data_IF_332815813901
#
_entry.id   IF_332815813901
#
_cell.length_a   1.000
_cell.length_b   1.000
_cell.length_c   1.000
_cell.angle_alpha   90.00
_cell.angle_beta   90.00
_cell.angle_gamma   90.00
#
_symmetry.space_group_name_H-M   'P 1'
#
loop_
_entity.id
_entity.type
_entity.pdbx_description
1 polymer ?
#
# COMPACT_ATOMS: atom_id res chain seq x y z
N UNK A 1 40.11 6.58 7.93
CA UNK A 1 39.41 6.06 6.59
C UNK A 1 38.31 6.16 7.10
N UNK A 2 37.36 6.60 6.23
CA UNK A 2 35.63 7.02 6.07
C UNK A 2 35.31 5.60 6.29
N UNK A 3 34.24 5.65 7.22
CA UNK A 3 33.06 4.63 7.23
C UNK A 3 31.89 4.65 6.18
N UNK A 4 32.43 3.60 4.90
CA UNK A 4 31.73 3.74 3.43
C UNK A 4 30.15 2.98 3.86
N UNK A 5 29.38 4.25 3.64
CA UNK A 5 27.92 3.45 4.28
C UNK A 5 27.20 2.31 3.60
N UNK A 6 27.79 1.29 4.74
CA UNK A 6 27.33 0.06 4.44
C UNK A 6 25.70 0.15 4.80
N UNK A 7 24.57 -0.37 4.54
CA UNK A 7 23.33 -0.71 5.01
C UNK A 7 22.78 -0.96 5.95
N UNK A 8 22.12 1.09 6.54
CA UNK A 8 21.33 1.40 7.26
C UNK A 8 19.86 0.57 7.47
N UNK A 9 20.01 -0.62 6.91
CA UNK A 9 18.80 -1.44 6.83
C UNK A 9 18.68 -3.05 7.42
N UNK A 10 17.72 -3.30 8.03
CA UNK A 10 17.72 -4.74 8.40
C UNK A 10 17.85 -6.07 7.32
N UNK A 11 18.71 -6.85 7.20
CA UNK A 11 18.79 -8.09 6.68
C UNK A 11 17.59 -8.62 6.19
N UNK A 12 16.96 -8.90 6.73
CA UNK A 12 15.20 -9.33 7.22
C UNK A 12 14.24 -8.67 6.23
N UNK A 13 14.75 -7.16 5.74
CA UNK A 13 13.85 -6.29 4.83
C UNK A 13 14.56 -6.67 3.71
N UNK A 14 15.63 -6.77 3.23
CA UNK A 14 15.89 -7.19 1.89
C UNK A 14 14.81 -7.56 1.08
N UNK A 15 14.51 -6.87 -0.06
CA UNK A 15 13.49 -7.42 -1.09
C UNK A 15 12.16 -7.15 -0.75
N UNK A 16 11.92 -6.86 0.34
CA UNK A 16 10.70 -6.98 1.25
C UNK A 16 9.72 -5.58 0.13
N UNK A 17 10.03 -4.98 -0.15
CA UNK A 17 9.13 -3.70 -1.08
C UNK A 17 8.66 -4.85 -2.44
N UNK A 18 9.79 -5.04 -2.61
CA UNK A 18 9.75 -5.88 -4.53
C UNK A 18 8.79 -7.36 -4.41
N UNK A 19 8.77 -7.55 -3.40
CA UNK A 19 8.65 -9.09 -3.37
C UNK A 19 6.90 -9.22 -2.54
N UNK A 20 7.08 -8.67 -1.81
CA UNK A 20 5.50 -8.40 -1.52
C UNK A 20 5.01 -7.22 -1.31
N UNK A 21 5.21 -5.75 -1.11
CA UNK A 21 4.69 -4.56 -1.06
C UNK A 21 4.14 -4.39 -3.00
N UNK A 22 5.34 -4.17 -3.48
CA UNK A 22 4.65 -4.30 -4.92
C UNK A 22 3.89 -5.05 -5.59
N UNK A 23 4.41 -6.55 -5.45
CA UNK A 23 3.29 -7.62 -5.78
C UNK A 23 1.78 -7.58 -5.44
N UNK A 24 1.55 -7.20 -4.10
CA UNK A 24 0.45 -7.05 -3.42
C UNK A 24 -0.13 -6.34 -4.30
N UNK A 25 0.07 -4.61 -4.87
CA UNK A 25 -0.35 -3.78 -5.78
C UNK A 25 -0.49 -3.95 -6.91
N UNK A 26 0.66 -5.41 -7.42
CA UNK A 26 -0.02 -5.49 -9.00
C UNK A 26 -0.83 -6.65 -9.11
N UNK A 27 -0.76 -7.54 -8.03
CA UNK A 27 -2.06 -8.52 -8.24
C UNK A 27 -3.55 -7.92 -7.64
N UNK A 28 -3.47 -6.27 -7.22
CA UNK A 28 -4.59 -5.51 -6.82
C UNK A 28 -5.21 -5.09 -7.98
N UNK A 29 -4.23 -5.10 -9.20
CA UNK A 29 -4.18 -3.61 -10.08
C UNK A 29 -5.01 -4.94 -11.36
N UNK A 30 -4.25 -6.53 -11.34
CA UNK A 30 -4.78 -7.64 -12.02
C UNK A 30 -5.92 -7.50 -11.52
N UNK A 31 -6.18 -8.28 -10.83
CA UNK A 31 -7.60 -8.30 -10.10
C UNK A 31 -8.56 -7.19 -11.19
N UNK A 32 -8.77 -6.54 -10.96
CA UNK A 32 -9.11 -5.39 -11.75
C UNK A 32 -9.22 -5.60 -13.34
N UNK A 33 -7.90 -5.55 -13.78
CA UNK A 33 -8.13 -5.61 -15.10
C UNK A 33 -8.97 -6.70 -15.36
N UNK A 34 -8.84 -8.15 -14.94
CA UNK A 34 -9.68 -9.33 -15.07
C UNK A 34 -10.70 -9.42 -14.65
N UNK A 35 -11.43 -8.18 -14.20
CA UNK A 35 -13.27 -7.80 -13.35
C UNK A 35 -13.53 -8.34 -12.36
N UNK A 36 -12.31 -9.29 -11.57
CA UNK A 36 -12.39 -9.52 -10.44
C UNK A 36 -12.97 -8.48 -9.43
N UNK A 37 -13.99 -8.07 -8.32
CA UNK A 37 -13.89 -7.07 -8.09
C UNK A 37 -13.13 -6.86 -6.58
N UNK A 38 -13.13 -5.83 -6.37
CA UNK A 38 -11.56 -5.16 -5.87
C UNK A 38 -12.49 -4.07 -4.10
N UNK A 39 -12.31 -4.41 -3.46
CA UNK A 39 -13.19 -4.19 -2.20
C UNK A 39 -11.66 -3.15 -1.46
N UNK A 40 -12.22 -2.28 -1.06
CA UNK A 40 -11.80 -1.35 0.30
C UNK A 40 -11.93 -1.70 1.77
N UNK A 41 -10.96 -2.09 2.36
CA UNK A 41 -11.56 -2.69 3.39
C UNK A 41 -10.46 -1.76 4.78
N UNK A 42 -11.22 -1.85 6.25
CA UNK A 42 -10.30 -1.30 6.80
C UNK A 42 -10.12 -2.62 8.03
N UNK A 43 -8.77 -2.20 8.53
CA UNK A 43 -7.71 -3.22 9.30
C UNK A 43 -8.09 -4.29 9.71
N UNK A 44 -9.48 -4.12 10.45
CA UNK A 44 -10.73 -5.10 11.54
C UNK A 44 -11.40 -6.04 10.67
N UNK A 45 -11.67 -5.43 9.06
CA UNK A 45 -12.28 -6.15 8.62
C UNK A 45 -12.21 -7.95 8.11
N UNK A 46 -13.13 -8.58 8.63
CA UNK A 46 -12.49 -10.31 8.56
C UNK A 46 -12.77 -10.75 6.96
N UNK A 47 -11.51 -10.19 6.32
CA UNK A 47 -11.27 -10.86 4.99
C UNK A 47 -10.98 -11.97 4.29
N UNK A 48 -11.28 -12.86 5.08
CA UNK A 48 -11.62 -14.34 4.48
C UNK A 48 -13.03 -14.70 4.42
N UNK A 49 -13.90 -13.61 4.45
CA UNK A 49 -15.51 -13.58 3.67
C UNK A 49 -15.10 -12.82 1.95
N UNK A 50 -13.65 -12.16 2.10
CA UNK A 50 -14.28 -11.42 0.40
C UNK A 50 -13.50 -12.41 -0.07
N UNK A 51 -12.49 -13.24 0.31
CA UNK A 51 -11.16 -14.28 -0.47
C UNK A 51 -12.48 -15.26 -0.91
N UNK A 52 -13.03 -15.57 0.04
CA UNK A 52 -14.19 -16.93 -0.45
C UNK A 52 -15.07 -16.42 -1.60
N UNK A 53 -15.83 -14.78 -1.27
CA UNK A 53 -16.22 -14.52 -2.36
C UNK A 53 -15.61 -14.17 -3.40
N UNK A 54 -14.24 -14.56 -3.81
CA UNK A 54 -13.87 -14.22 -4.79
C UNK A 54 -13.06 -12.33 -5.04
N UNK A 55 -13.46 -11.87 -4.00
CA UNK A 55 -13.52 -10.09 -4.21
C UNK A 55 -11.91 -9.99 -3.68
N UNK A 56 -11.27 -8.99 -4.38
CA UNK A 56 -9.79 -8.87 -3.61
C UNK A 56 -9.90 -7.64 -2.47
N UNK A 57 -9.17 -7.83 -1.38
CA UNK A 57 -9.05 -6.68 -0.32
C UNK A 57 -8.34 -5.90 -0.76
N UNK A 58 -8.18 -4.58 -0.16
CA UNK A 58 -7.20 -3.45 -0.29
C UNK A 58 -7.56 -2.66 1.19
N UNK A 59 -6.41 -2.43 1.89
CA UNK A 59 -6.44 -1.69 2.54
C UNK A 59 -5.82 -0.09 2.45
N UNK A 60 -6.74 0.94 2.10
CA UNK A 60 -6.47 2.53 2.35
C UNK A 60 -5.25 3.10 3.25
N UNK A 61 -5.22 2.49 4.99
CA UNK A 61 -4.51 2.91 5.26
C UNK A 61 -3.03 2.19 4.99
N UNK A 62 -2.72 1.05 4.72
CA UNK A 62 -1.46 0.95 3.97
C UNK A 62 -0.92 1.37 2.93
N UNK A 63 -1.86 1.44 2.09
CA UNK A 63 -1.82 2.54 0.76
C UNK A 63 -0.93 4.29 1.61
N UNK A 64 -1.86 4.94 2.50
CA UNK A 64 -1.23 6.06 3.14
C UNK A 64 0.10 5.59 3.32
N UNK A 65 0.05 5.18 4.54
CA UNK A 65 1.13 4.51 5.39
C UNK A 65 2.46 4.50 3.84
N UNK A 66 2.18 3.93 2.85
CA UNK A 66 3.20 3.57 1.59
C UNK A 66 3.37 5.26 0.66
N UNK A 67 2.22 5.87 0.38
CA UNK A 67 2.46 7.12 -0.02
C UNK A 67 3.23 7.80 1.10
N UNK A 68 3.42 7.88 2.48
CA UNK A 68 4.00 8.93 3.44
C UNK A 68 5.71 8.18 3.27
N UNK A 69 5.80 7.14 3.42
CA UNK A 69 7.27 6.43 3.06
C UNK A 69 7.87 6.98 1.99
N UNK A 70 6.90 6.75 0.78
CA UNK A 70 7.61 7.30 -0.74
C UNK A 70 7.53 9.09 -1.05
N UNK A 71 6.98 9.28 0.13
CA UNK A 71 7.11 11.33 0.37
C UNK A 71 6.30 11.84 -1.29
N UNK A 72 5.20 11.60 -0.98
CA UNK A 72 4.06 12.26 -1.84
C UNK A 72 2.97 12.42 -1.04
N UNK A 73 2.82 12.15 0.40
CA UNK A 73 1.58 11.89 1.01
C UNK A 73 1.31 13.70 1.13
N UNK A 74 2.03 14.31 1.49
CA UNK A 74 1.79 15.72 1.60
C UNK A 74 0.82 16.54 -0.05
N UNK A 75 1.22 16.24 -0.68
CA UNK A 75 0.56 16.92 -2.10
C UNK A 75 -0.84 16.00 -2.22
N UNK A 76 -0.49 14.81 -1.82
CA UNK A 76 -2.10 14.36 -2.05
C UNK A 76 -3.16 14.99 -0.77
N UNK A 77 -2.50 14.93 -0.18
CA UNK A 77 -3.35 15.89 1.68
C UNK A 77 -4.01 17.19 1.05
N UNK A 78 -2.98 17.73 0.33
CA UNK A 78 -2.89 19.09 -0.31
C UNK A 78 -4.24 19.44 -1.18
N UNK A 79 -3.74 18.29 -1.89
CA UNK A 79 -5.12 18.08 -3.22
C UNK A 79 -6.62 17.58 -2.17
N UNK A 80 -6.44 17.23 -1.13
CA UNK A 80 -7.88 16.91 -0.63
C UNK A 80 -8.09 18.48 0.32
N UNK A 81 -7.26 19.10 0.69
CA UNK A 81 -8.13 20.55 1.26
C UNK A 81 -8.08 21.18 0.38
N UNK A 82 -7.78 20.80 -0.51
CA UNK A 82 -8.32 21.92 -1.98
C UNK A 82 -9.71 21.69 -2.24
N UNK A 83 -10.06 20.32 -2.12
CA UNK A 83 -11.50 19.97 -2.46
C UNK A 83 -12.22 20.24 -1.12
N UNK A 84 -11.92 20.92 0.47
CA UNK A 84 -12.63 21.26 1.37
C UNK A 84 -12.60 20.25 2.37
N UNK A 85 -12.10 19.51 2.06
CA UNK A 85 -11.68 18.67 3.85
C UNK A 85 -10.61 19.18 4.87
N UNK A 86 -11.28 19.38 5.81
CA UNK A 86 -10.62 19.53 7.27
C UNK A 86 -8.58 19.46 7.24
N UNK A 87 -8.14 19.53 7.72
CA UNK A 87 -6.44 19.21 7.99
C UNK A 87 -6.64 18.17 9.06
#
# INVERSE_FOLDING_TARGET
>A
MAVTGLERRLQTTKGFYRNYVKRFYEDAHKAKSERKPVAWVVSTFPVEMLLAANVFPVWPENYASLCAARQVSVKLCEIAESKGFSK
#
